data_IF_962924186443
#
_entry.id   IF_962924186443
#
_cell.length_a   1.000
_cell.length_b   1.000
_cell.length_c   1.000
_cell.angle_alpha   90.00
_cell.angle_beta   90.00
_cell.angle_gamma   90.00
#
_symmetry.space_group_name_H-M   'P 1'
#
loop_
_entity.id
_entity.type
_entity.pdbx_description
1 polymer ?
#
# COMPACT_ATOMS: atom_id res chain seq x y z
N UNK A 1 4.57 -30.07 -65.14
CA UNK A 1 3.27 -29.47 -64.52
C UNK A 1 3.23 -29.04 -63.25
N UNK A 2 3.57 -27.54 -62.81
CA UNK A 2 4.05 -27.53 -61.49
C UNK A 2 2.80 -27.37 -60.89
N UNK A 3 2.71 -27.92 -59.12
CA UNK A 3 1.43 -27.65 -58.84
C UNK A 3 1.13 -26.55 -57.51
N UNK A 4 0.42 -26.34 -57.26
CA UNK A 4 -0.26 -24.67 -56.93
C UNK A 4 0.53 -24.32 -55.46
N UNK A 5 1.05 -23.37 -55.40
CA UNK A 5 0.74 -22.20 -54.14
C UNK A 5 -0.20 -22.11 -53.48
N UNK A 6 -0.05 -22.32 -51.78
CA UNK A 6 -1.78 -21.71 -51.29
C UNK A 6 -0.55 -21.57 -49.42
N UNK A 7 -1.24 -19.95 -49.37
CA UNK A 7 -0.91 -19.19 -48.51
C UNK A 7 -2.31 -19.08 -47.92
N UNK A 8 -1.39 -18.40 -46.73
CA UNK A 8 -2.61 -17.56 -45.45
C UNK A 8 -3.42 -18.99 -44.20
N UNK A 9 -2.99 -18.86 -42.83
CA UNK A 9 -2.75 -17.59 -42.15
C UNK A 9 -2.87 -17.73 -40.90
N UNK A 10 -2.28 -17.19 -39.67
CA UNK A 10 -2.82 -17.04 -37.90
C UNK A 10 -3.09 -18.55 -37.38
N UNK A 11 -2.12 -18.89 -36.62
CA UNK A 11 -2.09 -19.02 -35.28
C UNK A 11 -1.01 -18.86 -35.18
N UNK A 12 0.22 -17.58 -34.64
CA UNK A 12 0.64 -17.80 -34.26
C UNK A 12 0.23 -17.25 -32.20
N UNK A 13 -0.45 -18.43 -32.17
CA UNK A 13 -0.87 -18.29 -30.53
C UNK A 13 0.53 -18.86 -29.94
N UNK A 14 1.00 -17.60 -29.38
CA UNK A 14 2.48 -17.88 -28.81
C UNK A 14 2.52 -18.31 -27.81
N UNK A 15 3.28 -20.09 -27.52
CA UNK A 15 3.28 -20.85 -27.02
C UNK A 15 4.28 -20.07 -25.70
N UNK A 16 4.51 -19.13 -26.15
CA UNK A 16 5.34 -18.25 -25.08
C UNK A 16 4.30 -16.82 -23.83
N UNK A 17 3.00 -17.59 -24.22
CA UNK A 17 2.47 -16.75 -22.94
C UNK A 17 2.29 -17.26 -21.84
N UNK A 18 3.48 -18.12 -21.44
CA UNK A 18 3.71 -18.71 -19.74
C UNK A 18 4.79 -18.12 -19.18
N UNK A 19 5.84 -17.45 -20.76
CA UNK A 19 7.16 -17.05 -20.11
C UNK A 19 7.50 -15.29 -20.20
N UNK A 20 5.77 -14.94 -20.69
CA UNK A 20 6.27 -13.22 -20.84
C UNK A 20 4.51 -13.00 -19.89
N UNK A 21 4.59 -12.62 -18.63
CA UNK A 21 3.70 -11.66 -18.10
C UNK A 21 3.38 -10.23 -18.97
N UNK A 22 2.71 -9.83 -19.80
CA UNK A 22 2.22 -8.57 -20.18
C UNK A 22 2.27 -8.07 -19.17
N UNK A 23 2.34 -6.39 -19.43
CA UNK A 23 2.64 -5.57 -18.49
C UNK A 23 1.46 -4.57 -18.63
N UNK A 24 -0.18 -5.18 -17.83
CA UNK A 24 -0.83 -4.30 -18.37
C UNK A 24 -2.59 -4.97 -18.07
N UNK A 25 -3.36 -4.77 -17.37
CA UNK A 25 -3.50 -3.93 -15.85
C UNK A 25 -4.60 -4.78 -15.56
N UNK A 26 -5.16 -4.94 -14.26
CA UNK A 26 -5.63 -5.01 -13.19
C UNK A 26 -5.68 -3.51 -12.14
N UNK A 27 -5.65 -2.39 -11.93
CA UNK A 27 -5.31 -1.69 -11.15
C UNK A 27 -6.46 -2.03 -9.78
N UNK A 28 -5.54 -1.88 -8.85
CA UNK A 28 -5.80 -1.34 -7.61
C UNK A 28 -4.98 -0.95 -6.95
N UNK A 29 -4.50 0.43 -6.72
CA UNK A 29 -4.12 0.88 -5.39
C UNK A 29 -2.61 1.06 -5.46
N UNK A 30 -1.97 1.61 -6.25
CA UNK A 30 -1.07 2.52 -6.03
C UNK A 30 0.34 1.68 -5.05
N UNK A 31 1.12 0.95 -5.30
CA UNK A 31 2.89 1.09 -5.19
C UNK A 31 3.02 1.99 -5.46
N UNK A 32 2.82 3.30 -4.78
CA UNK A 32 3.86 4.56 -5.17
C UNK A 32 5.61 4.08 -4.82
N UNK A 33 6.73 4.92 -4.89
CA UNK A 33 7.60 5.30 -4.53
C UNK A 33 6.93 5.20 -2.47
N UNK A 34 6.44 4.73 -2.03
CA UNK A 34 6.24 4.99 -0.48
C UNK A 34 6.16 3.44 0.06
N UNK A 35 7.03 2.71 1.07
CA UNK A 35 6.96 1.87 1.56
C UNK A 35 5.73 1.49 2.68
N UNK A 36 5.74 0.48 2.76
CA UNK A 36 4.86 0.00 4.30
C UNK A 36 4.73 1.21 5.37
N UNK A 37 5.52 2.04 5.42
CA UNK A 37 5.18 3.14 6.54
C UNK A 37 4.44 4.60 5.70
N UNK A 38 4.93 4.98 4.47
CA UNK A 38 3.89 5.58 4.09
C UNK A 38 3.05 5.01 3.61
N UNK A 39 2.66 4.03 3.47
CA UNK A 39 1.06 3.61 3.14
C UNK A 39 0.53 3.51 4.63
N UNK A 40 1.01 3.13 5.88
CA UNK A 40 0.84 2.92 7.13
C UNK A 40 0.43 4.60 7.77
N UNK A 41 1.14 5.64 6.92
CA UNK A 41 1.14 7.34 7.47
C UNK A 41 -0.03 7.38 6.83
N UNK A 42 -0.43 7.18 5.53
CA UNK A 42 -1.21 7.86 4.83
C UNK A 42 -2.69 7.21 5.15
N UNK A 43 -2.89 5.79 5.79
CA UNK A 43 -3.86 5.25 6.75
C UNK A 43 -4.51 5.62 7.72
N UNK A 44 -3.29 5.82 8.37
CA UNK A 44 -3.66 6.82 10.02
C UNK A 44 -3.90 8.16 9.81
N UNK A 45 -3.68 8.70 8.71
CA UNK A 45 -3.95 10.81 8.49
C UNK A 45 -5.35 10.07 8.30
N UNK A 46 -5.78 9.69 7.28
CA UNK A 46 -7.25 9.38 6.79
C UNK A 46 -8.45 9.27 7.55
N UNK A 47 -7.73 8.59 8.71
CA UNK A 47 -8.58 8.09 9.81
C UNK A 47 -8.50 8.84 10.92
N UNK A 48 -8.00 10.11 10.92
CA UNK A 48 -7.29 10.60 12.30
C UNK A 48 -6.48 9.91 13.65
N UNK A 49 -6.52 9.15 13.51
CA UNK A 49 -5.82 8.17 14.15
C UNK A 49 -6.13 6.98 14.30
N UNK A 50 -5.93 5.72 14.42
CA UNK A 50 -6.01 4.30 14.70
C UNK A 50 -5.57 3.73 16.15
N UNK A 51 -6.99 2.94 16.23
CA UNK A 51 -6.20 2.09 17.49
C UNK A 51 -5.07 1.30 17.67
N UNK A 52 -4.81 0.17 18.65
CA UNK A 52 -3.71 -0.53 17.91
C UNK A 52 -4.56 -2.14 17.04
N UNK A 53 -5.55 -2.27 17.76
CA UNK A 53 -6.42 -3.61 17.04
C UNK A 53 -6.54 -3.41 15.62
N UNK A 54 -7.06 -1.74 15.11
CA UNK A 54 -7.59 -1.11 14.05
C UNK A 54 -5.95 -1.47 12.99
N UNK A 55 -4.54 -1.17 13.93
CA UNK A 55 -3.47 -0.93 13.07
C UNK A 55 -3.10 -2.62 12.55
N UNK A 56 -3.39 -3.46 13.79
CA UNK A 56 -3.39 -4.54 13.72
C UNK A 56 -4.35 -5.23 12.37
N UNK A 57 -5.64 -5.09 12.41
CA UNK A 57 -6.35 -5.04 10.90
C UNK A 57 -5.92 -5.08 9.99
N UNK A 58 -5.51 -3.82 9.63
CA UNK A 58 -4.56 -3.12 8.63
C UNK A 58 -3.87 -4.24 8.02
N UNK A 59 -2.54 -4.23 8.71
CA UNK A 59 -1.70 -5.26 8.56
C UNK A 59 -2.04 -6.28 8.79
N UNK A 60 -2.83 -7.09 9.11
CA UNK A 60 -3.42 -8.53 8.68
C UNK A 60 -4.21 -8.62 7.32
N UNK A 61 -5.10 -7.37 6.99
CA UNK A 61 -5.67 -7.50 5.47
C UNK A 61 -4.53 -6.86 4.19
N UNK A 62 -3.00 -6.75 4.91
CA UNK A 62 -2.21 -6.41 3.98
C UNK A 62 -0.87 -7.33 3.60
N UNK A 63 -1.46 -8.64 4.43
CA UNK A 63 -0.91 -10.02 4.92
C UNK A 63 0.66 -9.75 5.64
N UNK A 64 0.91 -8.36 5.58
CA UNK A 64 1.95 -7.79 6.59
C UNK A 64 2.07 -8.89 8.10
N UNK A 65 3.62 -9.45 8.67
CA UNK A 65 3.74 -9.53 9.41
C UNK A 65 3.64 -8.37 10.63
N UNK A 66 3.58 -9.29 12.05
CA UNK A 66 3.28 -8.50 13.16
C UNK A 66 4.48 -7.31 13.33
N UNK A 67 6.09 -8.29 13.44
CA UNK A 67 7.36 -7.55 13.08
C UNK A 67 7.19 -6.54 11.55
N UNK A 68 7.13 -6.36 10.49
CA UNK A 68 7.21 -5.62 9.82
C UNK A 68 6.23 -4.14 10.27
N UNK A 69 5.00 -4.63 10.63
CA UNK A 69 3.88 -3.43 10.78
C UNK A 69 4.07 -3.16 11.92
N UNK A 70 5.25 -3.60 12.93
CA UNK A 70 5.86 -2.69 14.40
C UNK A 70 7.29 -1.84 14.06
N UNK A 71 7.87 -2.70 13.41
CA UNK A 71 8.96 -1.60 12.44
C UNK A 71 8.50 -0.44 11.66
N UNK A 72 7.77 -0.36 10.97
CA UNK A 72 6.58 0.77 10.43
C UNK A 72 5.97 1.45 11.46
N UNK A 73 5.45 1.42 12.44
CA UNK A 73 5.36 2.25 13.70
C UNK A 73 6.25 2.82 14.05
N UNK A 74 7.35 1.86 14.32
CA UNK A 74 8.44 2.77 14.95
C UNK A 74 9.65 3.66 13.76
N UNK A 75 9.51 2.88 12.72
CA UNK A 75 10.00 3.89 11.80
C UNK A 75 9.50 5.68 12.07
N UNK A 76 8.02 5.37 12.00
CA UNK A 76 7.47 7.00 12.14
C UNK A 76 7.22 7.31 12.90
N UNK A 77 7.40 6.75 14.02
CA UNK A 77 7.63 6.95 15.35
C UNK A 77 8.81 7.95 15.47
N UNK A 78 10.22 7.41 15.09
CA UNK A 78 11.74 7.94 15.50
C UNK A 78 11.42 9.17 14.29
N UNK A 79 11.00 9.15 12.86
CA UNK A 79 11.00 10.07 12.49
C UNK A 79 10.06 11.44 13.08
N UNK A 80 9.25 10.95 13.89
CA UNK A 80 8.04 12.23 14.84
C UNK A 80 7.09 12.52 13.63
N UNK A 81 6.79 11.39 13.00
CA UNK A 81 5.51 11.55 11.70
C UNK A 81 4.45 11.09 12.39
N UNK A 82 4.35 10.09 13.62
CA UNK A 82 4.05 9.64 14.36
C UNK A 82 3.67 9.86 16.10
N UNK A 83 2.77 10.25 16.89
CA UNK A 83 2.60 10.03 18.51
C UNK A 83 1.85 9.32 18.72
N UNK A 84 2.33 8.97 19.52
CA UNK A 84 1.33 7.74 20.82
C UNK A 84 0.62 8.45 21.51
N UNK A 85 -1.27 8.70 21.74
CA UNK A 85 -1.51 9.52 22.93
C UNK A 85 -2.56 8.12 23.43
N UNK A 86 -2.70 8.38 24.67
CA UNK A 86 -3.86 7.85 25.27
C UNK A 86 -5.26 8.45 24.77
N UNK A 87 -6.47 8.34 24.38
CA UNK A 87 -7.67 8.30 24.44
C UNK A 87 -8.46 8.59 25.76
N UNK A 88 -9.61 9.36 26.00
CA UNK A 88 -10.01 9.73 27.13
C UNK A 88 -10.60 8.23 27.58
N UNK A 89 -10.60 7.03 26.97
CA UNK A 89 -10.97 5.89 27.63
C UNK A 89 -9.86 5.00 28.09
N UNK A 90 -8.65 5.90 28.28
CA UNK A 90 -7.52 5.06 28.26
C UNK A 90 -6.87 4.16 27.30
N UNK A 91 -7.32 4.23 26.18
CA UNK A 91 -6.93 3.68 24.83
C UNK A 91 -5.88 4.46 24.22
N UNK A 92 -4.33 3.42 23.66
CA UNK A 92 -3.69 3.49 22.66
C UNK A 92 -4.02 3.79 21.60
N UNK A 93 -4.09 5.02 21.28
CA UNK A 93 -4.19 5.70 19.91
C UNK A 93 -2.97 6.12 18.87
N UNK A 94 -2.55 5.63 18.11
CA UNK A 94 -1.59 6.28 16.96
C UNK A 94 -2.20 7.40 15.97
N UNK A 95 -1.62 8.48 16.28
CA UNK A 95 -2.06 9.40 15.47
C UNK A 95 -0.81 10.28 15.03
N UNK A 96 -0.79 10.26 13.65
CA UNK A 96 -0.19 11.12 12.86
C UNK A 96 -0.03 12.67 13.62
N UNK A 97 1.30 13.03 13.74
CA UNK A 97 1.94 14.21 14.50
C UNK A 97 1.58 15.51 13.33
N UNK A 98 1.44 15.29 12.12
CA UNK A 98 1.06 16.13 10.99
C UNK A 98 -0.77 16.43 10.64
N UNK A 99 -1.64 17.09 12.11
CA UNK A 99 -2.92 17.51 11.87
C UNK A 99 -3.79 18.65 12.94
N UNK A 100 -2.53 19.79 12.74
CA UNK A 100 -2.80 21.58 13.19
C UNK A 100 -1.90 22.09 13.02
N UNK A 101 -2.37 22.96 11.73
CA UNK A 101 -1.49 24.18 10.90
C UNK A 101 -2.84 24.86 11.01
N UNK A 102 -3.63 24.96 12.28
CA UNK A 102 -3.95 26.30 12.68
C UNK A 102 -3.19 27.26 12.78
N UNK A 103 -2.63 27.48 11.60
CA UNK A 103 -2.11 29.11 11.61
C UNK A 103 -3.30 30.14 11.53
N UNK A 104 -3.82 30.12 12.45
CA UNK A 104 -4.38 31.73 12.92
C UNK A 104 -3.25 31.95 13.18
N UNK A 105 -2.93 32.95 12.29
CA UNK A 105 -2.06 34.41 12.36
C UNK A 105 -3.00 35.47 12.13
N UNK A 106 -3.48 36.71 13.21
CA UNK A 106 -4.16 38.13 12.90
C UNK A 106 -3.87 38.56 11.77
#
# INVERSE_FOLDING_TARGET
>A
MPRKSKKEKGSDASITSFLFPSPGEEQRQVSGPGGIADDLLSFIVNRGGVSKEELMAWGKERGLSMAKLLSAVEQLTAAGLLIKKLDERGKLMYKARGGSSNRHAT
#
